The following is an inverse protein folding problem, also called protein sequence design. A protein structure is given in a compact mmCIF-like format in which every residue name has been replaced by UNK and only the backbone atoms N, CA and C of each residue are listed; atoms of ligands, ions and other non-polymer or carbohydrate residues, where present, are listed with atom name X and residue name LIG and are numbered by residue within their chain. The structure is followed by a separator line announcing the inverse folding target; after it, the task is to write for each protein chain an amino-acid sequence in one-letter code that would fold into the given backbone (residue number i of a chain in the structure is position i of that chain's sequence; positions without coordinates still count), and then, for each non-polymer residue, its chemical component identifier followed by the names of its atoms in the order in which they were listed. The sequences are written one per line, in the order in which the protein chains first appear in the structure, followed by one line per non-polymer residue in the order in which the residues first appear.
data_IF_489267952446
#
_entry.id   IF_489267952446
#
_cell.length_a   1.000
_cell.length_b   1.000
_cell.length_c   1.000
_cell.angle_alpha   90.00
_cell.angle_beta   90.00
_cell.angle_gamma   90.00
#
_symmetry.space_group_name_H-M   'P 1'
#
loop_
_entity.id
_entity.type
_entity.pdbx_description
1 polymer ?
#
# COMPACT_ATOMS: atom_id res chain seq x y z
N UNK A 1 6.82 -20.13 15.24
CA UNK A 1 7.13 -19.11 14.05
C UNK A 1 5.97 -18.56 13.57
N UNK A 2 6.63 -17.08 13.08
CA UNK A 2 5.73 -16.40 12.55
C UNK A 2 6.07 -16.08 11.18
N UNK A 3 5.13 -16.18 10.16
CA UNK A 3 5.58 -15.82 9.04
C UNK A 3 4.27 -14.95 7.89
N UNK A 4 4.58 -13.93 7.54
CA UNK A 4 3.58 -13.24 6.66
C UNK A 4 3.88 -13.58 5.22
N UNK A 5 2.73 -13.83 4.62
CA UNK A 5 2.38 -14.16 3.27
C UNK A 5 0.75 -13.30 2.79
N UNK A 6 1.18 -13.31 1.14
CA UNK A 6 0.06 -12.65 0.20
C UNK A 6 -1.37 -13.84 0.12
N UNK A 7 -2.31 -13.44 0.83
CA UNK A 7 -4.18 -14.72 0.61
C UNK A 7 -5.23 -13.52 0.10
N UNK A 8 -5.67 -14.40 0.00
CA UNK A 8 -6.86 -13.68 -0.41
C UNK A 8 -8.12 -14.60 0.08
N UNK A 9 -8.72 -13.71 0.23
CA UNK A 9 -9.97 -13.32 1.83
C UNK A 9 -11.49 -14.39 0.93
N UNK A 10 -11.95 -15.24 0.50
CA UNK A 10 -13.10 -15.32 -0.41
C UNK A 10 -13.75 -16.50 -0.35
N UNK A 11 -15.14 -16.48 0.23
CA UNK A 11 -15.82 -17.51 0.73
C UNK A 11 -15.65 -17.69 1.99
N UNK A 12 -15.31 -16.87 3.03
CA UNK A 12 -14.87 -17.59 4.05
C UNK A 12 -13.55 -18.40 4.41
N UNK A 13 -12.96 -18.90 3.22
CA UNK A 13 -11.27 -19.52 3.07
C UNK A 13 -10.21 -18.46 2.90
N UNK A 14 -9.38 -18.15 3.44
CA UNK A 14 -7.84 -18.11 3.25
C UNK A 14 -7.05 -18.83 2.33
N UNK A 15 -7.17 -17.67 0.83
CA UNK A 15 -5.98 -18.89 0.03
C UNK A 15 -4.69 -17.91 0.16
N UNK A 16 -3.75 -18.68 0.02
CA UNK A 16 -2.31 -18.07 -0.71
C UNK A 16 -2.40 -17.46 -1.39
N UNK A 17 -1.77 -16.76 -2.04
CA UNK A 17 -1.59 -16.06 -3.44
C UNK A 17 -0.37 -17.31 -3.96
N UNK A 18 0.62 -17.44 -3.53
CA UNK A 18 1.91 -18.33 -3.92
C UNK A 18 1.88 -19.29 -2.84
N UNK A 19 2.26 -20.58 -3.69
CA UNK A 19 2.67 -21.96 -2.99
C UNK A 19 3.66 -21.32 -1.43
N UNK A 20 2.82 -21.66 -0.33
CA UNK A 20 4.01 -21.61 0.89
C UNK A 20 4.70 -22.83 1.51
N UNK A 21 6.13 -21.46 0.97
CA UNK A 21 7.39 -22.92 1.81
C UNK A 21 7.28 -22.81 2.77
N UNK A 22 6.48 -23.82 3.71
CA UNK A 22 6.07 -23.53 5.09
C UNK A 22 6.12 -24.66 5.69
N UNK A 23 6.66 -25.38 6.89
CA UNK A 23 6.88 -26.80 7.56
C UNK A 23 5.39 -26.70 8.36
N UNK A 24 4.43 -26.23 7.30
CA UNK A 24 2.51 -26.89 8.38
C UNK A 24 2.14 -28.02 7.75
N UNK A 25 2.22 -29.31 8.25
CA UNK A 25 1.43 -30.40 7.80
C UNK A 25 0.05 -30.30 7.91
N UNK A 26 -0.70 -31.04 6.51
CA UNK A 26 -1.92 -30.73 6.90
C UNK A 26 -2.63 -31.11 7.65
N UNK A 27 -3.92 -30.92 8.02
CA UNK A 27 -4.56 -30.57 9.35
C UNK A 27 -4.05 -29.79 10.34
N UNK A 28 -3.08 -29.53 10.94
CA UNK A 28 -2.12 -28.82 12.47
C UNK A 28 -2.98 -27.22 12.02
N UNK A 29 -3.34 -27.52 13.40
CA UNK A 29 -3.95 -25.83 13.64
C UNK A 29 -2.91 -24.43 13.69
N UNK A 30 -3.51 -24.10 13.14
CA UNK A 30 -3.14 -22.71 12.70
C UNK A 30 -3.79 -21.14 13.17
N UNK A 31 -3.08 -20.24 13.57
CA UNK A 31 -3.80 -19.14 13.57
C UNK A 31 -2.92 -18.10 12.72
N UNK A 32 -4.09 -16.87 11.86
CA UNK A 32 -4.41 -16.52 11.25
C UNK A 32 -4.46 -15.11 11.69
N UNK A 33 -3.58 -14.38 11.14
CA UNK A 33 -3.58 -12.88 11.85
C UNK A 33 -3.91 -12.11 10.35
N UNK A 34 -4.88 -11.03 10.63
CA UNK A 34 -4.94 -10.04 9.22
C UNK A 34 -4.77 -8.74 9.30
N UNK A 35 -3.70 -8.04 8.36
CA UNK A 35 -4.17 -6.75 9.33
C UNK A 35 -4.97 -5.47 8.27
N UNK A 36 -5.08 -5.23 8.96
CA UNK A 36 -6.33 -4.12 8.00
C UNK A 36 -5.85 -2.93 6.90
N UNK A 37 -6.48 -2.63 5.88
CA UNK A 37 -5.66 -2.35 4.71
C UNK A 37 -5.79 -1.18 5.46
N UNK A 38 -4.69 0.22 4.90
CA UNK A 38 -4.20 1.34 5.69
C UNK A 38 -5.54 1.63 5.29
N UNK A 39 -6.17 2.65 5.75
CA UNK A 39 -7.42 3.86 5.99
C UNK A 39 -7.50 4.76 4.71
N UNK A 40 -7.58 5.30 4.25
CA UNK A 40 -7.32 6.32 3.08
C UNK A 40 -7.08 7.50 4.03
N UNK A 41 -7.45 7.55 5.23
CA UNK A 41 -6.86 8.80 6.35
C UNK A 41 -5.49 8.39 6.42
N UNK A 42 -5.10 7.33 7.17
CA UNK A 42 -3.68 6.52 7.60
C UNK A 42 -2.72 7.33 6.20
N UNK A 43 -2.88 6.98 4.75
CA UNK A 43 -2.23 6.80 3.90
C UNK A 43 -2.32 8.19 3.85
N UNK A 44 -3.17 9.33 3.80
CA UNK A 44 -3.04 11.08 3.69
C UNK A 44 -2.29 10.81 5.20
N UNK A 45 -2.25 10.76 6.00
CA UNK A 45 -1.03 11.20 7.06
C UNK A 45 0.46 11.02 6.80
N UNK A 46 0.42 9.65 5.90
CA UNK A 46 1.85 9.47 5.64
C UNK A 46 2.08 10.20 4.53
N UNK A 47 1.55 10.30 3.35
CA UNK A 47 1.47 11.34 2.25
C UNK A 47 2.00 13.12 2.85
N UNK A 48 1.36 13.43 4.12
CA UNK A 48 1.22 14.73 4.76
C UNK A 48 3.04 15.19 5.37
N UNK A 49 3.17 13.64 5.88
CA UNK A 49 4.84 13.65 6.29
C UNK A 49 5.58 14.15 5.05
N UNK A 50 5.83 13.58 4.23
CA UNK A 50 6.66 13.94 3.58
C UNK A 50 7.07 15.69 3.02
N UNK A 51 5.77 16.14 3.26
CA UNK A 51 5.80 18.11 3.50
C UNK A 51 6.78 18.24 4.63
N UNK A 52 6.43 17.57 5.67
CA UNK A 52 6.68 18.09 7.33
C UNK A 52 8.57 18.52 7.08
N UNK A 53 9.20 18.21 5.80
CA UNK A 53 10.73 18.45 6.66
C UNK A 53 11.26 19.40 5.55
N UNK A 54 10.50 19.67 4.48
CA UNK A 54 10.38 20.92 3.42
C UNK A 54 10.17 21.94 3.91
N UNK A 55 10.80 23.54 3.44
CA UNK A 55 10.95 24.77 3.74
C UNK A 55 9.77 24.78 2.87
N UNK A 56 8.99 26.71 3.36
CA UNK A 56 8.03 27.29 2.31
C UNK A 56 8.21 27.38 1.53
N UNK A 57 9.08 27.64 1.20
CA UNK A 57 9.73 27.90 -0.41
C UNK A 57 10.25 26.54 -0.72
N UNK A 58 10.75 25.59 -0.88
CA UNK A 58 10.62 24.00 -1.16
C UNK A 58 9.15 23.70 -1.81
N UNK A 59 8.20 23.74 -0.88
CA UNK A 59 6.87 23.80 -0.73
C UNK A 59 6.11 24.23 -2.31
N UNK A 60 6.28 25.77 -1.89
CA UNK A 60 5.98 26.51 -3.35
C UNK A 60 6.46 26.20 -4.27
N UNK A 61 7.77 25.40 -4.49
CA UNK A 61 8.60 24.84 -5.84
C UNK A 61 7.79 23.86 -6.73
N UNK A 62 7.34 23.10 -5.43
CA UNK A 62 6.74 21.59 -5.80
C UNK A 62 4.91 22.35 -5.71
N UNK A 63 4.49 22.99 -5.70
CA UNK A 63 3.03 23.51 -6.13
C UNK A 63 2.98 24.00 -7.49
N UNK A 64 4.13 24.52 -7.57
CA UNK A 64 4.42 25.47 -8.89
C UNK A 64 4.36 24.82 -10.10
N UNK A 65 5.40 23.42 -9.84
CA UNK A 65 5.44 22.37 -10.63
C UNK A 65 3.88 21.92 -11.08
N UNK A 66 3.89 21.51 -9.43
CA UNK A 66 2.29 21.38 -9.95
C UNK A 66 0.88 21.44 -10.70
N UNK A 67 1.09 23.11 -10.10
CA UNK A 67 0.01 23.62 -10.95
C UNK A 67 -0.10 24.12 -12.19
N UNK A 68 1.47 24.05 -13.08
CA UNK A 68 1.79 23.88 -13.97
C UNK A 68 1.86 22.50 -15.14
N UNK A 69 1.50 21.39 -14.16
CA UNK A 69 0.94 20.00 -15.01
C UNK A 69 -0.16 20.30 -16.23
N UNK A 70 -0.78 21.17 -16.74
CA UNK A 70 -1.22 21.25 -17.92
C UNK A 70 -0.63 20.08 -18.52
N UNK A 71 0.56 19.95 -18.96
CA UNK A 71 1.20 18.67 -19.24
C UNK A 71 1.74 17.34 -18.78
N UNK A 72 1.10 16.86 -17.53
CA UNK A 72 1.73 15.91 -16.55
C UNK A 72 0.36 14.53 -17.23
N UNK A 73 -0.33 14.94 -17.75
CA UNK A 73 -1.05 14.00 -18.42
C UNK A 73 -1.05 13.65 -19.97
N UNK A 74 -0.17 14.88 -20.56
CA UNK A 74 0.36 14.60 -21.92
C UNK A 74 0.02 13.34 -22.77
N UNK A 75 -0.54 13.28 -23.41
CA UNK A 75 -1.18 12.83 -25.02
C UNK A 75 -0.95 11.02 -23.72
N UNK A 76 -2.05 10.57 -23.44
CA UNK A 76 -2.50 9.03 -23.72
C UNK A 76 -3.55 8.95 -24.64
N UNK A 77 -3.39 9.69 -26.01
CA UNK A 77 -4.23 9.23 -27.13
C UNK A 77 -4.74 8.06 -27.54
N UNK A 78 -5.39 6.84 -27.49
CA UNK A 78 -5.60 5.91 -28.05
C UNK A 78 -4.83 5.27 -29.48
#
# INVERSE_FOLDING_TARGET
MKQTFGAVFENGVSRPLAPLDVPISEGQQVRLVTEAPESPEEILELVMHIYDNLSEEQIEEIEQIILNRRDFFGDRAP
#
